data_IF_756045660877
#
_entry.id   IF_756045660877
#
_cell.length_a   1.000
_cell.length_b   1.000
_cell.length_c   1.000
_cell.angle_alpha   90.00
_cell.angle_beta   90.00
_cell.angle_gamma   90.00
#
_symmetry.space_group_name_H-M   'P 1'
#
loop_
_entity.id
_entity.type
_entity.pdbx_description
1 polymer ?
#
# COMPACT_ATOMS: atom_id res chain seq x y z
N UNK A 1 -3.06 -27.67 30.41
CA UNK A 1 -4.20 -26.60 30.29
C UNK A 1 -4.39 -25.53 30.29
N UNK A 2 -4.14 -24.73 31.16
CA UNK A 2 -3.93 -23.19 31.48
C UNK A 2 -3.01 -22.62 30.62
N UNK A 3 -1.91 -23.01 30.42
CA UNK A 3 -0.57 -22.70 29.66
C UNK A 3 -1.39 -21.85 28.31
N UNK A 4 -1.62 -23.64 27.52
CA UNK A 4 -2.23 -23.57 26.45
C UNK A 4 -3.77 -22.36 26.15
N UNK A 5 -4.24 -22.20 26.99
CA UNK A 5 -5.59 -21.42 27.13
C UNK A 5 -4.89 -19.74 26.89
N UNK A 6 -3.88 -19.26 27.65
CA UNK A 6 -2.80 -18.54 27.67
C UNK A 6 -2.67 -17.94 26.76
N UNK A 7 -1.38 -19.02 26.20
CA UNK A 7 -1.00 -18.72 24.71
C UNK A 7 -1.53 -18.75 23.25
N UNK A 8 -2.58 -18.90 23.68
CA UNK A 8 -4.12 -18.91 22.69
C UNK A 8 -4.57 -17.40 22.79
N UNK A 9 -5.37 -17.09 23.70
CA UNK A 9 -5.36 -16.05 24.41
C UNK A 9 -4.22 -14.67 24.20
N UNK A 10 -3.59 -14.84 24.54
CA UNK A 10 -2.53 -13.82 23.99
C UNK A 10 -2.18 -13.31 22.25
N UNK A 11 -2.43 -14.26 21.63
CA UNK A 11 -1.95 -14.66 20.51
C UNK A 11 -3.15 -14.21 19.79
N UNK A 12 -4.07 -14.36 19.90
CA UNK A 12 -5.65 -13.45 19.48
C UNK A 12 -5.46 -12.17 19.64
N UNK A 13 -5.19 -11.80 20.93
CA UNK A 13 -4.85 -10.65 21.39
C UNK A 13 -3.64 -9.49 20.10
N UNK A 14 -2.88 -10.23 19.86
CA UNK A 14 -1.71 -10.10 18.76
C UNK A 14 -2.24 -9.32 17.59
N UNK A 15 -3.30 -10.35 17.01
CA UNK A 15 -3.82 -10.16 15.86
C UNK A 15 -4.83 -9.07 15.65
N UNK A 16 -5.93 -9.03 17.01
CA UNK A 16 -6.66 -7.85 16.96
C UNK A 16 -6.17 -6.86 17.12
N UNK A 17 -4.84 -6.59 17.81
CA UNK A 17 -4.14 -5.50 17.67
C UNK A 17 -3.52 -5.00 15.97
N UNK A 18 -3.77 -5.82 15.31
CA UNK A 18 -3.17 -5.76 13.95
C UNK A 18 -4.04 -5.05 13.14
N UNK A 19 -5.41 -5.33 13.27
CA UNK A 19 -6.60 -5.01 12.70
C UNK A 19 -7.24 -3.70 12.42
N UNK A 20 -7.09 -2.77 13.76
CA UNK A 20 -7.04 -1.45 13.61
C UNK A 20 -6.39 -0.64 12.89
N UNK A 21 -4.64 -0.87 13.12
CA UNK A 21 -3.86 -0.31 11.96
C UNK A 21 -4.31 -0.32 10.60
N UNK A 22 -4.45 -1.50 10.24
CA UNK A 22 -4.49 -1.75 9.27
C UNK A 22 -5.78 -1.59 8.39
N UNK A 23 -7.21 -1.40 9.00
CA UNK A 23 -8.30 -0.83 8.81
C UNK A 23 -8.20 1.29 8.63
N UNK A 24 -7.23 1.69 9.41
CA UNK A 24 -6.85 2.83 9.39
C UNK A 24 -5.87 2.98 8.43
N UNK A 25 -5.20 2.30 8.40
CA UNK A 25 -4.05 2.21 6.87
C UNK A 25 -5.07 2.05 5.43
N UNK A 26 -5.83 1.42 5.68
CA UNK A 26 -6.43 0.91 4.29
C UNK A 26 -7.44 2.41 3.77
N UNK A 27 -8.65 2.57 5.21
CA UNK A 27 -8.77 4.24 4.85
C UNK A 27 -8.28 5.33 4.89
N UNK A 28 -6.84 5.27 5.14
CA UNK A 28 -5.75 6.73 4.49
C UNK A 28 -5.76 6.35 3.05
N UNK A 29 -4.96 5.21 2.57
CA UNK A 29 -5.04 4.97 0.71
C UNK A 29 -5.71 5.16 0.30
N UNK A 30 -7.29 4.77 0.90
CA UNK A 30 -8.20 4.80 -0.11
C UNK A 30 -8.68 6.51 -0.38
N UNK A 31 -8.37 7.31 0.81
CA UNK A 31 -9.16 8.83 1.20
C UNK A 31 -8.34 9.18 -0.19
N UNK A 32 -6.88 9.16 0.10
CA UNK A 32 -5.83 9.43 -1.15
C UNK A 32 -5.98 9.41 -2.55
N UNK A 33 -6.29 7.52 -2.74
CA UNK A 33 -6.68 7.36 -4.23
C UNK A 33 -7.81 8.08 -4.32
N UNK A 34 -8.53 8.54 -3.54
CA UNK A 34 -10.06 9.43 -4.33
C UNK A 34 -9.68 10.93 -4.34
N UNK A 35 -8.56 11.34 -3.71
CA UNK A 35 -8.13 12.28 -3.71
C UNK A 35 -7.25 13.03 -5.09
N UNK A 36 -6.56 11.59 -5.36
CA UNK A 36 -5.94 11.08 -6.85
C UNK A 36 -7.10 11.36 -7.67
N UNK A 37 -8.09 11.02 -7.92
CA UNK A 37 -9.21 11.11 -9.08
C UNK A 37 -9.68 12.78 -9.30
N UNK A 38 -9.41 13.43 -8.78
CA UNK A 38 -9.44 15.04 -9.28
C UNK A 38 -8.12 15.36 -10.36
N UNK A 39 -7.28 14.14 -10.93
CA UNK A 39 -6.22 14.72 -11.77
C UNK A 39 -6.88 13.79 -12.81
N UNK A 40 -7.27 13.18 -13.02
CA UNK A 40 -8.06 12.21 -14.30
C UNK A 40 -6.89 12.51 -15.36
N UNK A 41 -6.41 13.67 -15.61
CA UNK A 41 -5.72 13.65 -17.00
C UNK A 41 -4.41 13.50 -17.03
N UNK A 42 -3.94 13.46 -16.38
CA UNK A 42 -2.58 13.34 -15.84
C UNK A 42 -2.01 12.13 -14.61
N UNK A 43 -2.93 11.30 -14.07
CA UNK A 43 -2.46 11.00 -12.59
C UNK A 43 -3.18 9.04 -12.30
N UNK A 44 -3.52 8.49 -13.60
CA UNK A 44 -3.91 7.28 -13.83
C UNK A 44 -3.36 6.56 -13.17
N UNK A 45 -1.47 6.28 -13.65
CA UNK A 45 -0.47 5.11 -12.90
C UNK A 45 -0.86 5.47 -11.55
N UNK A 46 -0.59 6.52 -11.22
CA UNK A 46 -0.50 6.97 -9.49
C UNK A 46 -1.85 5.98 -8.89
N UNK A 47 -2.92 6.42 -9.67
CA UNK A 47 -4.08 5.88 -9.25
C UNK A 47 -4.60 4.48 -9.15
N UNK A 48 -3.79 4.22 -10.10
CA UNK A 48 -3.63 2.32 -10.12
C UNK A 48 -2.93 1.38 -8.71
N UNK A 49 -1.37 2.22 -8.99
CA UNK A 49 -0.61 1.73 -7.51
C UNK A 49 -1.15 2.25 -6.53
N UNK A 50 -1.86 2.82 -6.47
CA UNK A 50 -2.85 3.47 -4.82
C UNK A 50 -4.07 2.34 -4.39
N UNK A 51 -4.61 1.74 -5.13
CA UNK A 51 -6.24 0.62 -5.62
C UNK A 51 -5.13 -0.49 -5.04
N UNK A 52 -4.10 -0.81 -5.83
CA UNK A 52 -2.87 -2.32 -5.64
C UNK A 52 -2.46 -2.42 -4.10
N UNK A 53 -1.99 -1.05 -3.66
CA UNK A 53 -1.71 -0.86 -2.39
C UNK A 53 -2.79 -1.08 -1.57
N UNK A 54 -4.28 -0.44 -1.35
CA UNK A 54 -5.41 -0.58 -1.02
C UNK A 54 -5.81 -2.13 -0.86
N UNK A 55 -5.16 -2.51 -2.05
CA UNK A 55 -5.77 -4.37 -2.20
C UNK A 55 -4.85 -5.25 -1.53
N UNK A 56 -3.68 -4.93 -1.37
CA UNK A 56 -2.88 -5.69 -0.81
C UNK A 56 -2.94 -6.01 1.11
N UNK A 57 -3.20 -4.54 1.32
CA UNK A 57 -3.60 -4.42 2.76
C UNK A 57 -4.95 -4.61 3.27
N UNK A 58 -5.73 -4.59 2.39
CA UNK A 58 -7.19 -5.54 2.62
C UNK A 58 -7.15 -6.86 2.44
N UNK A 59 -6.23 -7.52 1.67
CA UNK A 59 -5.72 -8.79 2.11
C UNK A 59 -5.22 -9.19 3.02
N UNK A 60 -4.52 -8.68 3.84
CA UNK A 60 -3.50 -8.75 5.02
C UNK A 60 -4.74 -8.62 6.02
N UNK A 61 -5.58 -7.84 6.10
CA UNK A 61 -7.00 -7.24 6.77
C UNK A 61 -8.06 -8.83 6.76
N UNK A 62 -8.24 -9.30 5.49
CA UNK A 62 -9.40 -10.30 5.05
C UNK A 62 -8.55 -12.10 6.27
N UNK A 63 -6.89 -11.66 5.51
CA UNK A 63 -5.99 -13.49 6.43
C UNK A 63 -6.09 -13.02 8.14
N UNK A 64 -5.82 -12.10 8.73
CA UNK A 64 -5.76 -11.63 9.88
C UNK A 64 -7.09 -11.81 10.40
N UNK A 65 -8.05 -11.34 9.76
CA UNK A 65 -9.68 -12.05 10.49
C UNK A 65 -9.68 -13.07 10.71
N UNK A 66 -9.51 -13.85 9.43
CA UNK A 66 -9.37 -15.51 9.45
C UNK A 66 -8.87 -16.35 10.28
N UNK A 67 -7.82 -15.62 10.78
CA UNK A 67 -6.83 -16.14 12.00
C UNK A 67 -7.56 -16.65 13.00
N UNK A 68 -8.13 -15.13 13.24
CA UNK A 68 -8.80 -14.60 14.62
C UNK A 68 -9.97 -15.89 14.37
N UNK A 69 -10.55 -15.81 13.15
CA UNK A 69 -11.96 -16.40 13.35
C UNK A 69 -11.90 -18.02 13.43
N UNK A 70 -11.19 -18.37 12.70
CA UNK A 70 -10.65 -20.27 12.83
C UNK A 70 -9.94 -20.00 14.09
N UNK A 71 -9.56 -19.63 14.83
CA UNK A 71 -8.23 -19.88 15.70
C UNK A 71 -6.73 -19.99 15.19
N UNK A 72 -6.61 -19.92 14.12
CA UNK A 72 -5.59 -20.57 13.49
C UNK A 72 -4.37 -19.79 14.13
N UNK A 73 -2.77 -20.54 13.69
CA UNK A 73 -1.75 -19.83 14.20
C UNK A 73 -1.23 -18.40 13.51
N UNK A 74 -0.79 -17.69 14.58
CA UNK A 74 -0.53 -16.21 13.81
C UNK A 74 0.77 -16.16 12.48
N UNK A 75 1.54 -17.29 12.79
CA UNK A 75 2.54 -17.74 11.63
C UNK A 75 1.98 -18.03 10.36
N UNK A 76 0.50 -17.95 10.20
CA UNK A 76 0.32 -17.78 8.92
C UNK A 76 0.17 -16.79 8.02
N UNK A 77 0.15 -15.21 8.86
CA UNK A 77 0.49 -13.77 8.37
C UNK A 77 1.82 -13.82 7.62
N UNK A 78 2.81 -14.55 7.73
CA UNK A 78 3.98 -14.46 7.18
C UNK A 78 4.14 -15.33 5.72
N UNK A 79 3.77 -16.38 5.34
CA UNK A 79 3.77 -16.91 3.99
C UNK A 79 2.74 -15.52 3.27
N UNK A 80 1.77 -15.04 4.12
CA UNK A 80 0.58 -13.85 3.01
C UNK A 80 1.37 -12.43 2.82
N UNK A 81 2.09 -12.37 3.74
CA UNK A 81 3.28 -11.48 3.81
C UNK A 81 3.78 -11.23 2.51
N UNK A 82 5.02 -12.41 2.91
CA UNK A 82 5.50 -12.60 1.84
C UNK A 82 5.09 -12.61 0.74
N UNK A 83 4.03 -13.38 0.36
CA UNK A 83 3.80 -13.26 -1.27
C UNK A 83 3.36 -11.65 -1.29
N UNK A 84 3.00 -10.86 -0.54
CA UNK A 84 2.88 -9.41 -0.82
C UNK A 84 4.34 -8.65 -1.49
N UNK A 85 5.23 -9.30 -0.92
CA UNK A 85 6.48 -8.37 -0.96
C UNK A 85 6.99 -9.05 -2.13
N UNK A 86 6.84 -10.29 -2.63
CA UNK A 86 7.19 -10.72 -3.57
C UNK A 86 6.31 -10.33 -5.21
N UNK A 87 5.42 -10.25 -5.06
CA UNK A 87 4.24 -9.15 -5.85
C UNK A 87 4.89 -7.97 -6.07
N UNK A 88 5.38 -7.43 -5.09
CA UNK A 88 5.60 -5.77 -4.60
C UNK A 88 7.12 -5.63 -5.59
N UNK A 89 8.14 -6.37 -5.29
CA UNK A 89 9.05 -6.85 -5.90
C UNK A 89 9.35 -7.04 -7.32
N UNK A 90 8.63 -7.92 -7.96
CA UNK A 90 8.04 -8.11 -9.16
C UNK A 90 7.32 -6.90 -9.99
N UNK A 91 6.69 -6.47 -9.50
CA UNK A 91 6.24 -5.66 -10.51
C UNK A 91 5.95 -4.03 -9.78
N UNK A 92 7.57 -3.90 -8.97
CA UNK A 92 7.63 -2.22 -8.54
C UNK A 92 7.77 -0.75 -9.54
N UNK A 93 7.73 -1.30 -10.74
CA UNK A 93 7.23 -0.12 -11.65
C UNK A 93 6.29 0.22 -11.07
N UNK A 94 4.70 -0.96 -11.43
CA UNK A 94 3.84 -0.64 -11.17
C UNK A 94 2.84 0.05 -10.23
N UNK A 95 3.47 -1.00 -8.98
CA UNK A 95 3.14 -0.70 -7.39
C UNK A 95 3.79 0.33 -7.08
N UNK A 96 4.95 1.24 -7.29
CA UNK A 96 5.72 2.45 -6.90
C UNK A 96 5.87 3.23 -7.87
N UNK A 97 5.38 4.23 -8.73
CA UNK A 97 5.38 4.88 -9.58
C UNK A 97 6.13 6.46 -9.58
N UNK A 98 6.59 6.44 -8.32
CA UNK A 98 6.77 7.98 -7.67
C UNK A 98 8.41 8.01 -7.66
N UNK A 99 8.80 8.97 -8.11
CA UNK A 99 9.90 9.34 -8.32
C UNK A 99 10.23 11.21 -7.79
N UNK A 100 10.94 10.80 -6.79
CA UNK A 100 11.19 12.05 -6.09
C UNK A 100 11.69 12.96 -7.14
N UNK A 101 13.07 12.18 -8.02
CA UNK A 101 14.01 13.44 -8.81
C UNK A 101 12.94 13.09 -10.60
N UNK A 102 13.39 14.56 -11.21
CA UNK A 102 13.18 14.58 -12.25
C UNK A 102 13.81 13.73 -12.90
N UNK A 103 13.32 12.65 -13.83
CA UNK A 103 13.93 11.73 -14.77
C UNK A 103 14.47 11.97 -15.40
N UNK A 104 14.71 13.67 -16.00
CA UNK A 104 15.63 13.62 -17.02
C UNK A 104 16.57 14.78 -16.70
N UNK A 105 15.97 15.71 -15.74
CA UNK A 105 17.51 16.80 -15.18
C UNK A 105 17.90 16.55 -13.90
N UNK A 106 17.29 15.45 -12.99
CA UNK A 106 17.41 14.99 -11.89
C UNK A 106 17.46 16.19 -10.34
N UNK A 107 16.33 17.29 -11.27
CA UNK A 107 16.00 18.22 -10.28
C UNK A 107 15.02 17.91 -9.50
N UNK A 108 15.02 18.02 -8.03
CA UNK A 108 13.77 17.74 -6.98
C UNK A 108 12.48 18.06 -7.36
N UNK A 109 11.54 16.99 -7.71
CA UNK A 109 10.07 16.64 -8.04
C UNK A 109 9.26 18.17 -6.59
N UNK A 110 8.17 18.69 -7.17
CA UNK A 110 7.18 19.30 -6.10
C UNK A 110 6.40 18.01 -5.73
N UNK A 111 6.11 18.00 -4.06
CA UNK A 111 4.97 16.86 -4.26
C UNK A 111 4.11 16.91 -4.43
N UNK A 112 3.21 18.02 -4.87
CA UNK A 112 1.68 17.89 -5.83
C UNK A 112 2.46 17.25 -6.90
N UNK A 113 3.24 17.01 -7.54
CA UNK A 113 4.17 16.09 -8.60
C UNK A 113 3.95 14.88 -8.51
N UNK A 114 4.82 14.89 -7.62
CA UNK A 114 5.17 13.55 -7.10
C UNK A 114 3.64 12.59 -6.87
N UNK A 115 2.82 13.37 -6.20
CA UNK A 115 1.91 12.38 -5.62
C UNK A 115 0.55 12.45 -6.86
N UNK A 116 0.39 13.44 -7.65
CA UNK A 116 -0.73 13.29 -8.85
C UNK A 116 -0.07 13.44 -10.51
N UNK A 117 1.08 13.49 -10.66
CA UNK A 117 1.25 13.61 -12.17
C UNK A 117 1.92 12.40 -12.35
N UNK A 118 1.58 11.45 -13.12
CA UNK A 118 2.16 10.35 -13.93
C UNK A 118 3.46 10.47 -14.45
N UNK A 119 3.48 11.82 -15.24
CA UNK A 119 5.32 11.77 -15.79
C UNK A 119 6.02 12.61 -14.24
N UNK A 120 7.28 11.86 -14.13
CA UNK A 120 8.03 12.09 -13.68
C UNK A 120 8.91 12.67 -14.15
N UNK A 121 8.19 14.29 -14.64
CA UNK A 121 9.67 15.26 -15.08
C UNK A 121 9.54 16.29 -14.46
N UNK A 122 9.97 17.28 -14.85
CA UNK A 122 9.53 18.61 -13.65
C UNK A 122 8.97 19.73 -14.94
N UNK A 123 8.41 20.30 -14.55
CA UNK A 123 7.43 21.29 -15.55
C UNK A 123 8.15 21.73 -16.65
N UNK A 124 9.43 21.94 -16.35
CA UNK A 124 10.07 23.02 -17.44
C UNK A 124 10.47 21.57 -18.43
N UNK A 125 11.15 20.53 -17.96
CA UNK A 125 11.25 19.48 -18.94
C UNK A 125 10.28 19.08 -19.35
N UNK A 126 8.94 19.04 -18.97
CA UNK A 126 7.76 18.89 -19.74
C UNK A 126 6.83 19.59 -20.29
N UNK A 127 7.33 21.07 -20.25
CA UNK A 127 6.61 21.94 -20.74
C UNK A 127 7.78 22.31 -22.47
N UNK A 128 8.89 21.69 -22.08
CA UNK A 128 10.18 21.85 -22.69
C UNK A 128 10.14 20.78 -24.09
N UNK A 129 8.80 19.79 -24.12
CA UNK A 129 8.74 19.06 -25.13
C UNK A 129 7.49 19.41 -25.85
N UNK A 130 7.49 20.63 -25.90
CA UNK A 130 6.43 21.26 -27.41
C UNK A 130 6.79 21.80 -28.23
#
# INVERSE_FOLDING_TARGET
MKLFLLSVIVKNAMAEILQKPLAFLLIAVLIFNLSQRRHLSYGEKKRIATLLIAGAILFLYIIDLLIIRFHLSPLYLIPATLIIILFFLNYRKAVLPFSINCDYCGKRLSIKRVLYHDSNMCANCESGEK
#
